data_IF_222240212968
#
_entry.id   IF_222240212968
#
_cell.length_a   1.000
_cell.length_b   1.000
_cell.length_c   1.000
_cell.angle_alpha   90.00
_cell.angle_beta   90.00
_cell.angle_gamma   90.00
#
_symmetry.space_group_name_H-M   'P 1'
#
loop_
_entity.id
_entity.type
_entity.pdbx_description
1 polymer ?
#
# COMPACT_ATOMS: atom_id res chain seq x y z
N UNK A 1 15.26 9.58 9.31
CA UNK A 1 15.52 8.54 8.02
C UNK A 1 13.98 8.27 7.66
N UNK A 2 12.93 7.95 8.89
CA UNK A 2 11.63 7.19 8.41
C UNK A 2 10.71 8.32 7.60
N UNK A 3 11.19 9.59 7.72
CA UNK A 3 10.43 10.43 6.67
C UNK A 3 10.44 9.65 4.71
N UNK A 4 11.79 9.35 4.70
CA UNK A 4 11.92 8.57 3.42
C UNK A 4 11.00 7.78 3.01
N UNK A 5 10.51 6.32 3.51
CA UNK A 5 9.61 5.77 3.83
C UNK A 5 8.63 6.42 4.38
N UNK A 6 7.58 6.80 4.67
CA UNK A 6 6.31 7.71 4.31
C UNK A 6 6.47 8.09 3.19
N UNK A 7 7.42 9.11 2.65
CA UNK A 7 7.27 9.63 1.55
C UNK A 7 7.46 8.69 0.10
N UNK A 8 8.08 7.59 0.20
CA UNK A 8 7.97 6.81 -0.83
C UNK A 8 6.49 5.81 -0.61
N UNK A 9 6.18 5.56 0.48
CA UNK A 9 4.93 4.66 0.87
C UNK A 9 3.78 5.51 -0.21
N UNK A 10 3.40 7.34 0.32
CA UNK A 10 2.53 7.91 -0.67
C UNK A 10 2.95 8.10 -2.05
N UNK A 11 4.12 7.91 -2.00
CA UNK A 11 4.52 8.46 -3.35
C UNK A 11 3.71 7.20 -4.71
N UNK A 12 3.90 5.80 -3.66
CA UNK A 12 3.40 4.54 -4.67
C UNK A 12 2.21 4.15 -4.86
N UNK A 13 1.40 5.14 -3.85
CA UNK A 13 -0.02 5.30 -4.10
C UNK A 13 -0.90 5.49 -5.29
N UNK A 14 0.00 6.24 -5.94
CA UNK A 14 -0.36 7.18 -7.41
C UNK A 14 -0.06 6.12 -8.64
N UNK A 15 1.62 5.35 -8.42
CA UNK A 15 1.38 4.09 -9.47
C UNK A 15 0.59 3.03 -9.57
N UNK A 16 0.09 2.42 -7.67
CA UNK A 16 -0.56 1.53 -7.32
C UNK A 16 -1.93 1.66 -8.03
N UNK A 17 -2.46 2.92 -7.95
CA UNK A 17 -3.85 3.42 -8.76
C UNK A 17 -3.94 3.17 -10.03
N UNK A 18 -3.16 3.37 -11.50
CA UNK A 18 -2.70 3.31 -12.13
C UNK A 18 -3.00 1.88 -12.41
N UNK A 19 -2.06 1.07 -12.06
CA UNK A 19 -2.20 -0.66 -11.89
C UNK A 19 -3.52 -1.05 -11.79
N UNK A 20 -4.04 -0.89 -10.64
CA UNK A 20 -5.51 -1.40 -10.21
C UNK A 20 -6.35 -1.03 -11.35
N UNK A 21 -6.46 0.58 -11.60
CA UNK A 21 -7.10 0.89 -12.90
C UNK A 21 -7.08 -0.01 -14.20
N UNK A 22 -5.74 -0.21 -14.70
CA UNK A 22 -5.56 -0.86 -15.94
C UNK A 22 -6.22 -2.31 -15.58
N UNK A 23 -6.11 -2.91 -14.10
CA UNK A 23 -6.35 -4.14 -14.44
C UNK A 23 -8.14 -4.55 -14.52
N UNK A 24 -8.37 -3.56 -13.87
CA UNK A 24 -9.99 -3.39 -13.55
C UNK A 24 -10.77 -3.25 -14.62
N UNK A 25 -10.14 -3.01 -15.95
CA UNK A 25 -10.68 -2.79 -17.04
C UNK A 25 -11.01 -3.99 -17.81
N UNK A 26 -10.07 -5.09 -17.39
CA UNK A 26 -10.20 -6.26 -18.20
C UNK A 26 -11.39 -7.29 -17.94
N UNK A 27 -12.67 -7.49 -18.85
CA UNK A 27 -13.65 -8.26 -18.72
C UNK A 27 -13.24 -10.46 -18.15
N UNK A 28 -11.63 -10.32 -17.94
CA UNK A 28 -10.69 -11.16 -17.64
C UNK A 28 -11.45 -11.26 -15.44
N UNK A 29 -11.91 -12.29 -14.80
CA UNK A 29 -12.33 -12.72 -13.21
C UNK A 29 -10.61 -12.56 -12.71
N UNK A 30 -10.11 -12.93 -13.27
CA UNK A 30 -8.95 -13.07 -12.29
C UNK A 30 -7.40 -11.69 -12.52
N UNK A 31 -7.66 -10.70 -13.20
CA UNK A 31 -7.30 -9.28 -13.32
C UNK A 31 -7.89 -8.62 -12.01
N UNK A 32 -9.15 -8.87 -12.07
CA UNK A 32 -9.74 -8.11 -11.06
C UNK A 32 -9.60 -8.73 -9.59
N UNK A 33 -9.15 -10.26 -9.62
CA UNK A 33 -8.44 -10.79 -8.12
C UNK A 33 -7.19 -9.94 -8.26
N UNK A 34 -6.41 -10.07 -9.09
CA UNK A 34 -5.36 -9.36 -8.75
C UNK A 34 -5.32 -7.85 -8.47
N UNK A 35 -6.01 -7.49 -9.35
CA UNK A 35 -6.47 -6.03 -8.42
C UNK A 35 -6.76 -5.70 -6.77
N UNK A 36 -7.15 -6.59 -6.56
CA UNK A 36 -7.40 -6.74 -4.97
C UNK A 36 -5.90 -7.23 -3.63
N UNK A 37 -5.29 -8.36 -4.93
CA UNK A 37 -3.64 -8.74 -4.22
C UNK A 37 -2.89 -7.42 -4.54
N UNK A 38 -2.73 -6.66 -5.18
CA UNK A 38 -1.49 -5.85 -5.36
C UNK A 38 -2.20 -4.93 -4.19
N UNK A 39 -3.03 -4.48 -3.79
CA UNK A 39 -3.30 -3.66 -2.48
C UNK A 39 -2.89 -4.32 -1.16
N UNK A 40 -3.49 -5.28 -1.09
CA UNK A 40 -3.35 -6.65 -0.04
C UNK A 40 -1.56 -6.96 0.14
N UNK A 41 -0.89 -6.76 -0.77
CA UNK A 41 0.92 -6.89 -0.77
C UNK A 41 1.58 -5.75 -0.25
N UNK A 42 0.64 -4.00 -0.61
CA UNK A 42 1.51 -3.37 -0.03
C UNK A 42 1.47 -3.14 1.30
N UNK A 43 0.13 -3.31 2.09
CA UNK A 43 -0.57 -3.48 3.16
C UNK A 43 0.37 -4.69 3.99
N UNK A 44 0.49 -5.16 3.59
CA UNK A 44 1.12 -6.56 4.01
C UNK A 44 2.77 -6.17 4.78
N UNK A 45 2.88 -5.48 3.23
CA UNK A 45 4.68 -5.03 4.02
C UNK A 45 4.31 -3.97 4.81
N UNK A 46 3.89 -3.08 5.07
CA UNK A 46 3.06 -1.67 6.15
C UNK A 46 3.32 -2.64 7.76
N UNK A 47 2.41 -3.74 7.67
CA UNK A 47 2.51 -4.54 8.66
C UNK A 47 3.15 -5.19 9.18
N UNK A 48 4.13 -6.01 8.35
CA UNK A 48 5.41 -6.08 8.45
C UNK A 48 6.29 -5.10 9.28
N UNK A 49 6.30 -3.87 8.57
CA UNK A 49 6.89 -2.83 9.62
C UNK A 49 6.44 -2.86 11.06
N UNK A 50 5.00 -1.99 10.92
CA UNK A 50 4.52 -1.98 12.30
C UNK A 50 4.47 -3.29 13.41
N UNK A 51 5.04 -4.70 12.90
CA UNK A 51 4.83 -5.79 13.62
C UNK A 51 6.17 -6.25 14.22
N UNK A 52 7.63 -5.47 13.44
CA UNK A 52 8.84 -6.03 13.66
C UNK A 52 9.50 -4.49 13.94
N UNK A 53 9.02 -3.61 13.77
CA UNK A 53 9.73 -2.34 13.91
C UNK A 53 11.13 -2.04 13.30
N UNK A 54 10.66 -2.69 11.96
CA UNK A 54 12.01 -2.58 11.12
C UNK A 54 11.49 -2.50 9.46
N UNK A 55 12.29 -1.63 8.61
CA UNK A 55 11.76 -1.79 7.24
C UNK A 55 12.74 -2.19 6.75
N UNK A 56 12.76 -3.08 5.92
CA UNK A 56 13.68 -4.24 5.43
C UNK A 56 14.28 -4.03 4.22
N UNK A 57 13.76 -2.97 3.09
CA UNK A 57 14.42 -2.38 2.51
C UNK A 57 15.30 -1.42 2.39
N UNK A 58 15.16 -0.59 3.48
CA UNK A 58 16.06 0.60 4.04
C UNK A 58 17.07 -0.14 4.87
N UNK A 59 16.62 -1.30 5.48
CA UNK A 59 17.38 -1.64 6.69
C UNK A 59 17.38 -0.22 8.19
N UNK A 60 16.36 -0.06 8.10
CA UNK A 60 16.32 1.24 9.47
C UNK A 60 15.56 0.37 10.37
N UNK A 61 16.28 0.54 11.28
CA UNK A 61 15.42 -0.01 12.62
C UNK A 61 13.95 1.54 13.70
N UNK A 62 13.27 1.02 13.95
CA UNK A 62 12.03 1.82 13.86
C UNK A 62 11.84 1.70 15.16
N UNK A 63 12.24 0.61 16.53
CA UNK A 63 11.64 0.44 17.68
C UNK A 63 11.55 1.79 18.69
N UNK A 64 12.49 2.59 18.80
CA UNK A 64 12.35 3.95 19.30
C UNK A 64 11.80 5.25 18.69
N UNK A 65 10.74 4.92 17.50
CA UNK A 65 10.30 5.90 16.72
C UNK A 65 8.65 5.26 16.79
N UNK A 66 7.91 6.02 17.75
CA UNK A 66 6.51 5.75 17.86
C UNK A 66 5.83 6.08 16.89
N UNK A 67 6.28 7.28 16.80
CA UNK A 67 5.50 7.89 15.02
C UNK A 67 5.80 7.29 13.92
N UNK A 68 6.79 6.74 13.73
CA UNK A 68 7.02 5.56 12.22
C UNK A 68 6.24 4.27 12.78
N UNK A 69 6.18 3.99 13.98
CA UNK A 69 5.39 2.53 14.20
C UNK A 69 3.86 3.02 13.78
N UNK A 70 3.08 4.27 14.81
CA UNK A 70 2.02 4.26 14.08
C UNK A 70 1.22 4.76 12.77
N UNK A 71 2.30 5.35 12.17
CA UNK A 71 2.04 5.66 10.79
C UNK A 71 2.43 4.55 9.82
N UNK A 72 3.18 3.38 10.24
CA UNK A 72 3.04 2.22 9.18
C UNK A 72 2.08 1.24 9.45
N UNK A 73 1.37 1.08 10.71
CA UNK A 73 -0.46 1.06 10.60
C UNK A 73 -1.25 2.42 9.47
N UNK A 74 -1.09 3.12 9.94
CA UNK A 74 -2.25 3.89 8.69
C UNK A 74 -2.00 3.90 7.35
N UNK A 75 -0.60 3.45 7.24
CA UNK A 75 -0.19 3.56 5.83
C UNK A 75 -0.12 2.41 5.54
N UNK A 76 -0.61 1.39 6.37
CA UNK A 76 -1.16 0.05 5.74
C UNK A 76 -2.59 -0.20 4.98
N UNK A 77 -3.40 0.80 5.62
CA UNK A 77 -4.79 1.04 5.33
C UNK A 77 -4.81 1.83 4.05
N UNK A 78 -4.08 2.65 4.30
CA UNK A 78 -4.14 3.69 3.05
C UNK A 78 -3.73 2.83 1.73
N UNK A 79 -3.32 2.08 1.62
CA UNK A 79 -2.95 0.98 0.42
C UNK A 79 -4.13 0.83 -0.25
N UNK A 80 -4.99 0.32 0.72
CA UNK A 80 -6.35 0.24 -0.01
C UNK A 80 -7.37 1.20 -0.92
N UNK A 81 -7.11 2.40 -0.52
CA UNK A 81 -7.76 3.74 -1.14
C UNK A 81 -7.45 3.44 -2.41
N UNK A 82 -6.26 3.81 -2.95
CA UNK A 82 -6.43 3.41 -4.62
C UNK A 82 -7.65 2.34 -5.27
N UNK A 83 -7.93 1.12 -4.88
CA UNK A 83 -8.44 -0.10 -5.05
C UNK A 83 -10.19 0.39 -5.28
N UNK A 84 -10.19 1.27 -4.35
CA UNK A 84 -11.95 2.34 -3.81
C UNK A 84 -12.05 3.06 -4.81
N UNK A 85 -10.92 3.70 -4.84
CA UNK A 85 -11.51 4.73 -5.70
C UNK A 85 -11.38 4.35 -6.86
N UNK A 86 -10.62 3.69 -7.77
CA UNK A 86 -10.84 3.16 -8.55
C UNK A 86 -11.63 2.46 -9.26
N UNK A 87 -12.51 1.11 -8.32
CA UNK A 87 -13.81 0.17 -8.46
C UNK A 87 -14.67 1.26 -7.98
N UNK A 88 -14.80 2.28 -7.52
CA UNK A 88 -15.96 3.18 -7.66
C UNK A 88 -16.06 4.10 -9.47
N UNK A 89 -15.06 4.48 -9.72
CA UNK A 89 -14.95 4.91 -11.24
C UNK A 89 -15.22 3.86 -11.93
N UNK A 90 -15.23 2.52 -12.17
CA UNK A 90 -15.30 1.30 -13.17
C UNK A 90 -16.71 1.29 -13.01
N UNK A 91 -17.44 1.55 -11.68
CA UNK A 91 -19.14 1.18 -11.72
C UNK A 91 -20.16 2.20 -12.29
N UNK A 92 -19.46 3.52 -12.49
CA UNK A 92 -20.48 4.63 -12.67
C UNK A 92 -20.13 4.63 -14.34
#
# INVERSE_FOLDING_TARGET
MGFLYILLSLIILRPTYVFIKKLLISDNIYYHLYAIILPLSLSAFHLYVFHFDFIPLLNIDTTNDDFLHYASFVLAYSCCIPYIIARRKHNT
#
